data_IF_545349613476
#
_entry.id   IF_545349613476
#
_cell.length_a   1.000
_cell.length_b   1.000
_cell.length_c   1.000
_cell.angle_alpha   90.00
_cell.angle_beta   90.00
_cell.angle_gamma   90.00
#
_symmetry.space_group_name_H-M   'P 1'
#
loop_
_entity.id
_entity.type
_entity.pdbx_description
1 polymer ?
#
# COMPACT_ATOMS: atom_id res chain seq x y z
N UNK A 1 -5.42 7.33 12.69
CA UNK A 1 -3.96 6.40 12.43
C UNK A 1 -3.93 6.32 10.99
N UNK A 2 -3.28 8.00 10.32
CA UNK A 2 -3.22 7.85 9.09
C UNK A 2 -1.89 7.34 8.46
N UNK A 3 -0.87 7.75 10.00
CA UNK A 3 0.38 7.86 9.15
C UNK A 3 1.12 6.29 8.63
N UNK A 4 0.61 5.14 8.86
CA UNK A 4 1.70 3.95 8.85
C UNK A 4 0.66 4.12 6.74
N UNK A 5 -0.39 4.33 6.83
CA UNK A 5 -1.02 4.61 5.25
C UNK A 5 -0.19 5.78 4.54
N UNK A 6 0.16 7.13 4.88
CA UNK A 6 0.25 8.21 4.02
C UNK A 6 2.17 7.74 3.88
N UNK A 7 2.85 7.05 4.51
CA UNK A 7 4.30 6.24 4.11
C UNK A 7 4.24 5.30 3.59
N UNK A 8 2.63 4.54 3.42
CA UNK A 8 2.69 3.15 2.21
C UNK A 8 2.58 4.13 0.93
N UNK A 9 1.97 5.42 0.57
CA UNK A 9 1.29 6.23 -0.31
C UNK A 9 2.72 6.59 -1.05
N UNK A 10 3.57 7.12 0.13
CA UNK A 10 4.96 7.33 -0.49
C UNK A 10 5.55 7.03 -0.87
N UNK A 11 5.70 5.85 -0.59
CA UNK A 11 6.58 4.24 -1.48
C UNK A 11 5.82 3.89 -2.71
N UNK A 12 4.47 3.81 -2.48
CA UNK A 12 3.81 3.37 -3.30
C UNK A 12 4.06 4.90 -4.72
N UNK A 13 4.34 5.74 -4.90
CA UNK A 13 4.45 7.02 -5.23
C UNK A 13 5.59 6.76 -6.64
N UNK A 14 6.70 5.68 -5.80
CA UNK A 14 7.49 5.66 -6.88
C UNK A 14 7.31 4.72 -7.45
N UNK A 15 6.23 4.15 -7.87
CA UNK A 15 5.81 3.04 -8.59
C UNK A 15 4.51 3.02 -9.66
N UNK A 16 4.14 5.29 -8.91
CA UNK A 16 3.25 5.04 -10.29
C UNK A 16 1.87 5.73 -9.53
N UNK A 17 0.85 6.69 -10.09
CA UNK A 17 -0.33 7.26 -9.84
C UNK A 17 -1.35 5.89 -9.75
N UNK A 18 -1.01 5.15 -11.04
CA UNK A 18 -1.82 3.79 -10.85
C UNK A 18 -1.91 2.92 -9.16
N UNK A 19 -0.53 2.60 -8.86
CA UNK A 19 -0.03 1.85 -7.60
C UNK A 19 -0.80 3.08 -6.20
N UNK A 20 -0.76 4.29 -6.65
CA UNK A 20 -1.34 5.53 -5.34
C UNK A 20 -2.69 4.62 -5.46
N UNK A 21 -3.52 5.47 -6.49
CA UNK A 21 -5.01 5.11 -6.80
C UNK A 21 -5.43 3.44 -6.49
N UNK A 22 -4.65 2.77 -6.66
CA UNK A 22 -5.11 1.38 -6.06
C UNK A 22 -4.82 1.26 -4.56
N UNK A 23 -4.37 1.89 -3.90
CA UNK A 23 -4.13 1.84 -2.54
C UNK A 23 -4.92 2.85 -1.69
N UNK A 24 -5.82 4.11 -2.38
CA UNK A 24 -6.52 4.85 -1.48
C UNK A 24 -8.01 3.46 -2.15
N UNK A 25 -8.03 3.36 -2.95
CA UNK A 25 -9.47 2.49 -3.60
C UNK A 25 -9.69 1.01 -2.64
N UNK A 26 -8.35 0.37 -2.10
CA UNK A 26 -8.62 -0.56 -0.90
C UNK A 26 -7.77 0.08 -0.14
N UNK A 27 -8.32 0.92 0.92
CA UNK A 27 -7.56 1.52 1.68
C UNK A 27 -7.88 0.65 3.05
N UNK A 28 -9.29 0.45 3.52
CA UNK A 28 -10.04 -0.04 4.42
C UNK A 28 -8.82 -2.09 4.26
N UNK A 29 -8.77 -2.55 3.69
CA UNK A 29 -8.05 -4.00 3.53
C UNK A 29 -6.95 -3.24 3.80
N UNK A 30 -5.66 -2.14 3.21
CA UNK A 30 -4.53 -2.06 3.91
C UNK A 30 -4.38 -1.75 5.21
N UNK A 31 -5.45 -0.97 6.04
CA UNK A 31 -5.81 -0.61 7.65
C UNK A 31 -5.83 -2.13 7.89
N UNK A 32 -6.39 -3.10 7.76
CA UNK A 32 -6.85 -4.25 7.78
C UNK A 32 -5.26 -5.20 8.38
N UNK A 33 -4.41 -5.01 7.25
CA UNK A 33 -3.18 -5.71 6.91
C UNK A 33 -2.49 -4.61 7.91
N UNK A 34 -2.34 -3.41 8.67
CA UNK A 34 -1.52 -2.54 9.37
C UNK A 34 -2.34 -3.08 10.80
N UNK A 35 -3.63 -3.47 10.86
CA UNK A 35 -4.29 -3.87 12.23
C UNK A 35 -3.44 -5.57 12.62
N UNK A 36 -3.66 -5.70 11.56
CA UNK A 36 -2.75 -7.53 11.75
C UNK A 36 -0.81 -7.75 12.09
N UNK A 37 -0.56 -6.31 12.04
CA UNK A 37 0.75 -6.15 12.01
C UNK A 37 1.72 -6.37 11.29
N UNK A 38 1.17 -6.28 9.76
CA UNK A 38 1.86 -7.20 8.65
C UNK A 38 2.99 -5.23 8.58
N UNK A 39 4.30 -5.73 7.97
CA UNK A 39 4.99 -4.57 7.54
C UNK A 39 4.62 -4.18 6.52
N UNK A 40 5.27 -2.55 6.62
CA UNK A 40 4.93 -1.41 5.63
C UNK A 40 5.71 -2.23 3.89
N UNK A 41 6.47 -2.54 3.87
CA UNK A 41 7.68 -3.32 2.74
C UNK A 41 6.83 -4.70 2.07
N UNK A 42 5.73 -5.56 3.69
CA UNK A 42 5.60 -6.20 3.20
C UNK A 42 3.98 -5.84 2.08
N UNK A 43 3.45 -5.36 2.53
CA UNK A 43 2.17 -4.66 2.23
C UNK A 43 2.45 -4.18 0.75
N UNK A 44 4.19 -3.16 0.48
CA UNK A 44 4.55 -2.97 -1.06
C UNK A 44 4.75 -3.84 -2.03
N UNK A 45 5.46 -4.78 -1.26
CA UNK A 45 5.39 -5.89 -2.47
C UNK A 45 4.41 -6.49 -2.70
N UNK A 46 3.21 -6.88 -1.64
CA UNK A 46 2.05 -7.50 -1.90
C UNK A 46 0.88 -6.97 -2.95
N UNK A 47 1.09 -5.33 -3.02
CA UNK A 47 0.08 -4.21 -3.87
C UNK A 47 0.94 -4.62 -5.59
N UNK A 48 2.65 -4.67 -5.58
CA UNK A 48 3.13 -4.75 -6.12
C UNK A 48 2.96 -5.94 -7.17
N UNK A 49 3.04 -6.87 -6.83
CA UNK A 49 2.49 -8.32 -6.82
C UNK A 49 1.35 -8.23 -7.49
N UNK A 50 -0.14 -7.69 -6.83
CA UNK A 50 -1.53 -7.88 -7.40
C UNK A 50 -1.33 -6.49 -8.93
N UNK A 51 -0.18 -5.86 -8.76
CA UNK A 51 -0.87 -4.78 -9.88
C UNK A 51 0.00 -5.06 -11.30
N UNK A 52 1.20 -6.50 -10.92
CA UNK A 52 2.16 -6.94 -11.87
C UNK A 52 3.26 -5.71 -12.13
N UNK A 53 3.84 -5.22 -11.05
CA UNK A 53 4.49 -3.80 -11.20
C UNK A 53 5.98 -4.97 -11.11
N UNK A 54 7.33 -4.41 -11.70
CA UNK A 54 8.41 -5.15 -11.79
C UNK A 54 9.15 -4.14 -10.67
#
# INVERSE_FOLDING_TARGET
MWGPFIKLIQLLAKYGKRAVDWAWANKDLIFKWIGQGAAIDWIVRKIKQILGIK
#
